data_IF_985463134780
#
_entry.id   IF_985463134780
#
_cell.length_a   1.000
_cell.length_b   1.000
_cell.length_c   1.000
_cell.angle_alpha   90.00
_cell.angle_beta   90.00
_cell.angle_gamma   90.00
#
_symmetry.space_group_name_H-M   'P 1'
#
loop_
_entity.id
_entity.type
_entity.pdbx_description
1 polymer ?
#
# COMPACT_ATOMS: atom_id res chain seq x y z
N UNK A 1 -20.08 -4.21 0.20
CA UNK A 1 -19.34 -3.69 -0.77
C UNK A 1 -19.21 -1.97 -0.77
N UNK A 2 -17.92 -1.97 -0.66
CA UNK A 2 -17.85 -0.37 -0.37
C UNK A 2 -17.65 0.38 -1.24
N UNK A 3 -18.34 1.50 -1.00
CA UNK A 3 -18.41 2.56 -2.79
C UNK A 3 -17.98 3.94 -2.41
N UNK A 4 -17.04 4.88 -2.96
CA UNK A 4 -17.03 6.03 -2.39
C UNK A 4 -15.91 6.48 -1.62
N UNK A 5 -15.95 7.53 -0.92
CA UNK A 5 -14.97 7.72 -0.04
C UNK A 5 -14.93 6.32 1.04
N UNK A 6 -15.66 5.66 1.31
CA UNK A 6 -15.45 4.33 2.54
C UNK A 6 -13.92 3.51 1.59
N UNK A 7 -14.01 3.02 0.53
CA UNK A 7 -13.21 2.48 -0.48
C UNK A 7 -11.91 3.09 -0.04
N UNK A 8 -12.03 4.58 -0.60
CA UNK A 8 -10.81 5.32 -0.33
C UNK A 8 -9.93 5.14 1.17
N UNK A 9 -10.80 5.33 1.97
CA UNK A 9 -10.37 4.97 3.79
C UNK A 9 -9.86 3.87 4.01
N UNK A 10 -10.70 2.61 3.29
CA UNK A 10 -9.60 1.18 3.38
C UNK A 10 -8.55 1.02 2.74
N UNK A 11 -8.34 1.39 1.45
CA UNK A 11 -7.41 1.21 0.82
C UNK A 11 -6.08 2.26 1.36
N UNK A 12 -6.64 3.12 2.01
CA UNK A 12 -5.25 3.92 3.07
C UNK A 12 -4.82 3.22 4.29
N UNK A 13 -6.17 2.95 4.59
CA UNK A 13 -5.85 1.83 5.79
C UNK A 13 -5.15 0.49 5.76
N UNK A 14 -5.75 -0.09 4.58
CA UNK A 14 -4.40 -1.42 3.98
C UNK A 14 -3.00 -0.99 3.25
N UNK A 15 -2.88 0.02 2.57
CA UNK A 15 -1.35 1.00 2.44
C UNK A 15 -0.71 1.35 3.51
N UNK A 16 -1.40 1.81 4.92
CA UNK A 16 -0.74 1.80 6.30
C UNK A 16 -0.80 0.64 6.62
N UNK A 17 -0.99 -0.62 6.87
CA UNK A 17 -0.73 -1.76 7.37
C UNK A 17 0.24 -2.55 6.76
N UNK A 18 0.57 -1.65 5.39
CA UNK A 18 1.53 -2.45 4.25
C UNK A 18 2.97 -1.84 4.86
N UNK A 19 2.68 -1.10 5.00
CA UNK A 19 4.15 0.53 5.32
C UNK A 19 4.03 -0.38 6.97
N UNK A 20 3.68 -0.78 7.77
CA UNK A 20 4.16 -1.13 8.88
C UNK A 20 4.77 -2.25 8.88
N UNK A 21 3.99 -3.24 7.87
CA UNK A 21 4.09 -4.30 8.14
C UNK A 21 5.80 -4.50 7.55
N UNK A 22 6.69 -3.46 6.96
CA UNK A 22 7.59 -3.32 6.12
C UNK A 22 8.23 -3.46 4.68
N UNK A 23 8.47 -3.57 3.66
CA UNK A 23 8.51 -3.78 2.42
C UNK A 23 9.30 -5.59 2.15
N UNK A 24 9.70 -6.22 3.30
CA UNK A 24 9.95 -7.60 3.00
C UNK A 24 8.78 -8.58 3.54
N UNK A 25 7.81 -8.00 3.94
CA UNK A 25 6.60 -8.47 4.39
C UNK A 25 5.51 -8.71 3.28
N UNK A 26 5.61 -7.28 2.99
CA UNK A 26 4.22 -7.18 2.42
C UNK A 26 4.78 -5.82 1.25
N UNK A 27 5.18 -6.35 0.08
CA UNK A 27 5.85 -4.65 -0.49
C UNK A 27 4.18 -4.35 -1.66
N UNK A 28 4.25 -2.81 -1.24
CA UNK A 28 2.73 -1.93 -1.43
C UNK A 28 2.97 -2.44 -2.98
N UNK A 29 2.00 -2.99 -3.68
CA UNK A 29 1.98 -2.88 -5.46
C UNK A 29 0.52 -2.97 -5.76
N UNK A 30 0.30 -2.69 -6.72
CA UNK A 30 -1.34 -2.36 -7.21
C UNK A 30 -1.83 -3.11 -7.23
N UNK A 31 -0.75 -5.01 -7.81
CA UNK A 31 -1.75 -6.13 -7.38
C UNK A 31 -1.83 -6.28 -6.30
N UNK A 32 -0.47 -6.51 -5.09
CA UNK A 32 -0.38 -7.01 -3.57
C UNK A 32 -2.00 -6.45 -2.69
N UNK A 33 -2.17 -4.95 -3.11
CA UNK A 33 -3.40 -4.01 -2.47
C UNK A 33 -4.53 -4.56 -2.78
N UNK A 34 -4.84 -5.13 -3.99
CA UNK A 34 -5.72 -5.35 -4.73
C UNK A 34 -6.09 -7.01 -3.89
N UNK A 35 -5.16 -7.85 -3.96
CA UNK A 35 -5.34 -9.12 -3.68
C UNK A 35 -5.72 -9.05 -2.12
N UNK A 36 -5.16 -8.17 -1.50
CA UNK A 36 -5.60 -8.33 0.32
C UNK A 36 -6.63 -7.77 0.21
N UNK A 37 -7.31 -6.86 -0.14
CA UNK A 37 -9.09 -5.81 -0.13
C UNK A 37 -9.94 -6.84 -0.18
N UNK A 38 -9.35 -7.71 -1.48
CA UNK A 38 -10.54 -8.99 -2.30
C UNK A 38 -10.25 -10.31 -0.89
N UNK A 39 -8.87 -10.57 -0.59
CA UNK A 39 -9.64 -11.26 0.17
C UNK A 39 -10.00 -11.11 1.75
N UNK A 40 -10.09 -9.92 1.96
CA UNK A 40 -11.07 -9.45 3.09
C UNK A 40 -12.44 -9.01 2.87
N UNK A 41 -12.80 -9.21 1.41
CA UNK A 41 -13.57 -8.77 1.21
C UNK A 41 -14.14 -7.46 0.81
N UNK A 42 -13.74 -6.42 0.74
CA UNK A 42 -13.80 -4.80 1.15
C UNK A 42 -14.48 -4.83 -0.47
N UNK A 43 -13.87 -5.24 -1.43
CA UNK A 43 -13.98 -5.25 -2.91
C UNK A 43 -14.60 -6.27 -3.58
N UNK A 44 -15.63 -6.56 -4.51
CA UNK A 44 -15.56 -7.51 -5.10
C UNK A 44 -15.56 -7.28 -6.77
N UNK A 45 -14.40 -6.44 -6.98
CA UNK A 45 -14.89 -5.91 -8.62
C UNK A 45 -13.11 -6.43 -8.66
N UNK A 46 -13.18 -6.19 -10.32
CA UNK A 46 -11.48 -6.82 -10.89
C UNK A 46 -10.29 -5.11 -10.41
N UNK A 47 -9.09 -5.09 -10.83
CA UNK A 47 -8.41 -3.81 -11.05
C UNK A 47 -8.90 -2.66 -11.27
N UNK A 48 -9.94 -2.67 -12.06
CA UNK A 48 -10.27 -1.39 -12.52
C UNK A 48 -11.16 -0.68 -11.28
N UNK A 49 -11.29 -1.28 -9.94
CA UNK A 49 -12.06 -0.62 -8.83
C UNK A 49 -11.10 0.26 -7.97
N UNK A 50 -9.88 0.38 -8.50
CA UNK A 50 -8.55 1.10 -8.49
C UNK A 50 -7.94 1.38 -9.49
N UNK A 51 -8.28 1.62 -10.28
CA UNK A 51 -7.91 2.00 -11.58
C UNK A 51 -8.64 3.84 -11.49
N UNK A 52 -9.00 4.31 -10.33
CA UNK A 52 -9.29 5.68 -10.27
C UNK A 52 -8.15 6.66 -10.12
N UNK A 53 -8.46 7.61 -10.69
CA UNK A 53 -7.27 8.56 -11.03
C UNK A 53 -6.08 9.02 -9.21
N UNK A 54 -7.11 9.48 -8.49
CA UNK A 54 -7.29 9.75 -6.80
C UNK A 54 -6.87 8.37 -6.06
N UNK A 55 -7.36 7.21 -6.64
CA UNK A 55 -6.53 5.84 -5.82
C UNK A 55 -4.82 5.76 -6.06
N UNK A 56 -4.79 5.82 -7.91
CA UNK A 56 -3.65 5.37 -8.41
C UNK A 56 -2.61 6.06 -7.88
N UNK A 57 -3.12 7.82 -7.67
CA UNK A 57 -2.25 8.72 -7.07
C UNK A 57 -1.61 8.55 -5.52
N UNK A 58 -2.58 8.02 -4.37
CA UNK A 58 -2.69 7.38 -3.84
C UNK A 58 -1.61 6.18 -3.14
N UNK A 59 -2.40 5.00 -4.03
CA UNK A 59 -1.28 4.29 -4.10
C UNK A 59 0.29 4.34 -4.59
N UNK A 60 0.08 5.11 -5.48
CA UNK A 60 1.54 5.15 -6.22
C UNK A 60 2.83 6.07 -5.01
N UNK A 61 1.88 7.19 -3.84
CA UNK A 61 2.30 8.23 -2.64
C UNK A 61 2.89 7.07 -1.99
N UNK A 62 2.39 5.69 -1.57
CA UNK A 62 2.73 5.22 -0.70
C UNK A 62 3.62 3.79 -0.88
N UNK A 63 3.87 3.64 -2.49
CA UNK A 63 4.51 2.78 -3.07
C UNK A 63 6.25 3.40 -2.69
N UNK A 64 5.99 4.48 -3.24
CA UNK A 64 7.33 6.11 -3.19
C UNK A 64 7.57 5.95 -1.82
N UNK A 65 6.77 5.71 -0.72
CA UNK A 65 7.40 6.33 0.69
C UNK A 65 8.06 4.88 1.44
N UNK A 66 7.07 3.70 0.98
CA UNK A 66 7.76 2.57 1.34
C UNK A 66 9.22 2.51 0.67
N UNK A 67 9.48 2.55 -0.33
CA UNK A 67 11.18 2.66 -1.05
C UNK A 67 11.82 3.66 -0.60
N UNK A 68 11.44 4.97 -0.23
CA UNK A 68 12.33 5.89 0.69
C UNK A 68 12.05 4.94 1.40
N UNK A 69 11.71 4.58 2.59
CA UNK A 69 11.67 4.22 4.06
C UNK A 69 13.24 2.94 4.33
N UNK A 70 12.69 2.20 3.16
CA UNK A 70 13.71 0.79 2.53
C UNK A 70 15.00 1.53 2.44
N UNK A 71 15.55 2.88 1.85
CA UNK A 71 16.76 2.95 1.21
C UNK A 71 17.50 4.16 2.48
N UNK A 72 16.51 4.31 3.63
CA UNK A 72 16.89 4.99 4.86
C UNK A 72 17.64 4.40 6.19
N UNK A 73 17.08 2.56 5.58
CA UNK A 73 17.78 1.64 6.77
C UNK A 73 19.14 1.03 6.90
N UNK A 74 19.55 1.36 5.08
CA UNK A 74 21.09 1.06 4.64
C UNK A 74 22.21 2.25 4.89
N UNK A 75 21.88 3.08 6.13
CA UNK A 75 22.56 4.00 6.34
C UNK A 75 22.66 4.24 8.18
N UNK A 76 21.89 3.67 9.01
CA UNK A 76 22.29 2.97 10.47
C UNK A 76 23.09 2.00 10.31
N UNK A 77 23.93 1.47 9.75
CA UNK A 77 24.74 0.20 9.94
C UNK A 77 25.96 0.69 10.28
N UNK A 78 26.75 1.35 9.99
CA UNK A 78 27.64 1.73 10.14
C UNK A 78 28.67 2.81 11.19
N UNK A 79 28.24 3.00 12.28
CA UNK A 79 29.10 3.76 13.09
C UNK A 79 29.59 3.41 14.57
N UNK A 80 29.80 1.72 14.23
CA UNK A 80 30.37 1.16 15.44
C UNK A 80 31.20 -0.41 14.65
N UNK A 81 32.24 0.38 14.48
CA UNK A 81 33.28 -0.76 14.56
C UNK A 81 34.69 0.27 14.84
#
# INVERSE_FOLDING_TARGET
>A
MLRGKQLDEVIEQELQMMLVEGFEKSPISHKALHSRLRAKGYISGGLSTLSSAERKKLISLYISEQISLEFKDERTATLCK
#
